data_IF_567769685083
#
_entry.id   IF_567769685083
#
_cell.length_a   1.000
_cell.length_b   1.000
_cell.length_c   1.000
_cell.angle_alpha   90.00
_cell.angle_beta   90.00
_cell.angle_gamma   90.00
#
_symmetry.space_group_name_H-M   'P 1'
#
loop_
_entity.id
_entity.type
_entity.pdbx_description
1 polymer ?
#
# COMPACT_ATOMS: atom_id res chain seq x y z
N UNK A 1 13.28 19.33 21.19
CA UNK A 1 13.66 18.77 19.13
C UNK A 1 15.09 19.45 19.23
N UNK A 2 15.22 21.31 19.43
CA UNK A 2 16.74 21.57 19.02
C UNK A 2 17.62 20.46 19.56
N UNK A 3 17.68 20.34 21.04
CA UNK A 3 18.58 19.35 21.59
C UNK A 3 18.90 17.81 20.78
N UNK A 4 17.73 17.25 19.88
CA UNK A 4 17.46 16.12 19.27
C UNK A 4 18.07 16.49 17.91
N UNK A 5 18.31 17.42 17.17
CA UNK A 5 19.02 17.43 16.17
C UNK A 5 20.08 17.46 16.40
N UNK A 6 20.84 18.28 17.26
CA UNK A 6 22.02 18.01 17.85
C UNK A 6 22.72 17.24 18.14
N UNK A 7 21.87 16.42 18.84
CA UNK A 7 22.43 14.98 19.43
C UNK A 7 22.21 13.64 18.23
N UNK A 8 21.65 13.72 17.47
CA UNK A 8 21.31 12.76 16.30
C UNK A 8 22.26 12.73 15.03
N UNK A 9 23.09 14.26 14.75
CA UNK A 9 23.45 14.78 13.60
C UNK A 9 22.75 15.12 12.23
N UNK A 10 21.29 15.05 12.68
CA UNK A 10 20.51 15.45 12.08
C UNK A 10 20.62 16.84 11.32
N UNK A 11 20.32 17.13 10.35
CA UNK A 11 20.89 18.71 9.72
C UNK A 11 19.61 19.26 9.72
N UNK A 12 19.96 20.67 10.33
CA UNK A 12 19.28 21.55 10.44
C UNK A 12 19.51 22.58 9.40
N UNK A 13 18.68 22.73 8.58
CA UNK A 13 18.45 23.76 7.16
C UNK A 13 17.57 25.10 7.82
N UNK A 14 18.23 26.48 8.37
CA UNK A 14 17.62 27.75 8.46
C UNK A 14 16.81 28.16 7.07
N UNK A 15 15.52 28.29 7.43
CA UNK A 15 14.39 29.01 6.71
C UNK A 15 14.93 29.88 5.74
N UNK A 16 15.65 30.90 6.25
CA UNK A 16 15.83 31.81 5.13
C UNK A 16 16.72 31.40 3.79
N UNK A 17 17.09 30.15 3.80
CA UNK A 17 17.80 29.28 2.91
C UNK A 17 16.60 28.89 2.10
N UNK A 18 15.19 28.84 1.80
CA UNK A 18 14.37 28.71 0.94
C UNK A 18 13.89 29.62 0.30
N UNK A 19 13.46 29.32 -0.61
CA UNK A 19 12.90 30.60 -1.60
C UNK A 19 11.20 30.09 -1.92
N UNK A 20 10.31 31.60 -2.54
CA UNK A 20 8.99 30.60 -3.10
C UNK A 20 8.53 29.84 -2.94
N UNK A 21 8.39 29.62 -1.37
CA UNK A 21 7.84 28.35 -0.99
C UNK A 21 5.98 28.94 -1.04
N UNK A 22 5.84 27.51 -1.35
CA UNK A 22 3.97 27.46 -2.14
C UNK A 22 3.28 25.99 -2.21
N UNK A 23 2.41 26.11 -1.48
CA UNK A 23 1.22 25.36 -0.96
C UNK A 23 1.52 24.30 -2.40
N UNK A 24 2.01 23.10 -2.01
CA UNK A 24 1.70 21.74 -3.25
C UNK A 24 0.43 21.01 -2.76
N UNK A 25 0.70 20.71 -1.89
CA UNK A 25 -0.68 19.36 -1.84
C UNK A 25 -1.38 19.29 0.17
N UNK A 26 -1.57 18.57 0.47
CA UNK A 26 -2.05 17.89 2.05
C UNK A 26 -2.90 16.54 2.28
N UNK A 27 -1.43 15.78 2.08
CA UNK A 27 -1.81 13.92 2.34
C UNK A 27 -2.26 14.01 3.87
N UNK A 28 -2.74 12.92 4.11
CA UNK A 28 -3.33 12.71 5.30
C UNK A 28 -2.37 12.63 7.01
N UNK A 29 -1.00 12.87 6.86
CA UNK A 29 0.47 12.69 7.34
C UNK A 29 0.58 14.80 7.98
N UNK A 30 0.07 15.33 6.62
CA UNK A 30 0.83 16.78 6.69
C UNK A 30 0.36 17.83 5.65
N UNK A 31 0.92 18.72 5.37
CA UNK A 31 0.88 19.67 4.24
C UNK A 31 2.32 19.74 3.66
N UNK A 32 1.91 20.09 2.41
CA UNK A 32 3.70 19.69 1.84
C UNK A 32 3.85 21.00 0.40
N UNK A 33 4.39 21.44 1.28
CA UNK A 33 4.92 22.80 -0.02
C UNK A 33 5.97 22.46 -0.81
N UNK A 34 5.90 23.27 -2.10
CA UNK A 34 7.14 22.60 -2.72
C UNK A 34 8.16 24.57 -2.42
N UNK A 35 9.48 24.50 -2.53
CA UNK A 35 10.20 25.46 -2.11
C UNK A 35 11.50 25.07 -3.02
N UNK A 36 12.38 26.63 -3.09
CA UNK A 36 14.04 26.90 -3.87
C UNK A 36 14.59 26.95 -2.69
N UNK A 37 15.51 25.56 -2.57
CA UNK A 37 16.67 25.75 -1.83
C UNK A 37 17.96 26.36 -2.53
N UNK A 38 18.42 27.29 -1.89
CA UNK A 38 19.69 27.64 -2.82
C UNK A 38 20.83 26.73 -1.74
N UNK A 39 21.24 26.26 -2.08
CA UNK A 39 22.60 24.76 -1.66
C UNK A 39 24.02 24.64 -2.58
N UNK A 40 24.92 24.98 -2.25
CA UNK A 40 26.31 24.46 -3.09
C UNK A 40 26.13 25.43 -4.56
N UNK A 41 25.64 26.32 -4.10
CA UNK A 41 25.91 27.53 -5.16
C UNK A 41 24.73 26.77 -6.47
N UNK A 42 23.87 26.15 -6.01
CA UNK A 42 22.30 26.24 -6.95
C UNK A 42 21.11 26.12 -6.31
N UNK A 43 20.20 26.40 -7.26
CA UNK A 43 18.87 26.47 -6.94
C UNK A 43 18.68 24.43 -7.29
N UNK A 44 18.06 24.11 -5.85
CA UNK A 44 17.44 22.87 -5.65
C UNK A 44 15.88 22.75 -5.56
N UNK A 45 15.11 22.44 -6.33
CA UNK A 45 13.77 22.53 -5.96
C UNK A 45 13.48 21.11 -4.72
N UNK A 46 12.92 21.76 -3.53
CA UNK A 46 12.71 20.42 -2.60
C UNK A 46 11.05 20.92 -2.16
N UNK A 47 10.95 19.64 -1.19
CA UNK A 47 9.75 19.89 -0.79
C UNK A 47 9.90 19.77 0.69
N UNK A 48 9.18 20.59 1.17
CA UNK A 48 8.67 20.93 2.99
C UNK A 48 7.83 20.56 3.64
N UNK A 49 7.75 19.30 3.80
CA UNK A 49 6.48 18.49 5.29
C UNK A 49 6.11 19.02 6.18
N UNK A 50 5.15 19.31 6.23
CA UNK A 50 4.89 20.28 7.57
C UNK A 50 4.01 18.90 8.47
N UNK A 51 4.11 18.12 9.43
CA UNK A 51 3.80 17.68 10.01
C UNK A 51 2.70 18.15 10.93
N UNK A 52 1.07 17.47 11.21
CA UNK A 52 0.27 17.96 11.70
C UNK A 52 -0.12 18.26 13.81
N UNK A 53 0.74 17.15 13.69
CA UNK A 53 0.85 17.09 15.52
C UNK A 53 1.93 16.46 15.84
N UNK A 54 3.13 17.34 15.71
CA UNK A 54 4.24 17.44 16.51
C UNK A 54 4.41 17.50 18.12
N UNK A 55 3.25 18.18 18.51
CA UNK A 55 2.87 18.44 20.02
C UNK A 55 2.91 16.93 21.04
N UNK A 56 2.08 16.06 19.75
CA UNK A 56 1.44 15.16 20.92
C UNK A 56 2.55 13.60 20.80
N UNK A 57 3.66 13.60 19.88
CA UNK A 57 4.35 12.43 19.83
C UNK A 57 5.79 12.33 18.67
N UNK A 58 6.52 13.47 19.95
CA UNK A 58 7.99 13.87 19.19
C UNK A 58 8.72 12.58 19.18
N UNK A 59 8.60 11.28 19.81
CA UNK A 59 9.78 10.45 19.83
C UNK A 59 9.00 9.49 18.47
N UNK A 60 7.66 9.11 18.36
CA UNK A 60 7.49 8.90 17.05
C UNK A 60 7.80 9.50 15.89
N UNK A 61 7.81 10.78 15.56
CA UNK A 61 8.07 11.43 14.50
C UNK A 61 10.05 11.46 14.78
N UNK A 62 10.06 11.44 15.46
CA UNK A 62 11.82 11.18 15.63
C UNK A 62 11.70 9.88 15.09
N UNK A 63 11.48 9.07 15.42
CA UNK A 63 12.03 7.63 14.68
C UNK A 63 11.47 7.22 13.69
N UNK A 64 10.60 7.93 12.92
CA UNK A 64 10.16 8.33 11.82
C UNK A 64 11.78 8.57 10.98
N UNK A 65 12.16 9.14 11.04
CA UNK A 65 13.20 9.93 10.76
C UNK A 65 14.77 9.46 10.51
N UNK A 66 14.76 8.64 11.63
CA UNK A 66 16.08 7.23 12.01
C UNK A 66 16.05 6.51 10.55
N UNK A 67 14.99 5.77 10.94
CA UNK A 67 14.25 4.93 9.89
C UNK A 67 14.45 5.23 8.49
N UNK A 68 14.09 6.23 7.90
CA UNK A 68 14.56 7.22 6.81
C UNK A 68 15.99 7.05 6.34
N UNK A 69 16.72 7.60 7.34
CA UNK A 69 18.22 8.22 7.60
C UNK A 69 18.85 6.76 7.40
N UNK A 70 18.69 4.96 7.91
CA UNK A 70 18.64 4.33 7.54
C UNK A 70 18.84 3.79 6.32
N UNK A 71 17.79 4.44 5.67
CA UNK A 71 17.55 3.83 4.23
C UNK A 71 18.26 5.05 3.02
N UNK A 72 18.81 5.83 3.87
CA UNK A 72 19.30 6.85 2.57
C UNK A 72 20.48 6.70 1.58
N UNK A 73 21.14 5.66 1.80
CA UNK A 73 22.11 4.66 0.99
C UNK A 73 21.28 4.41 -0.38
N UNK A 74 19.83 3.77 -0.34
CA UNK A 74 18.96 3.69 -1.15
C UNK A 74 18.84 4.94 -2.64
N UNK A 75 18.98 4.21 -3.54
CA UNK A 75 18.62 5.63 -4.64
C UNK A 75 17.35 5.44 -5.21
N UNK A 76 16.79 4.62 -4.37
CA UNK A 76 15.48 4.54 -4.73
C UNK A 76 14.43 4.82 -3.47
N UNK A 77 14.84 5.65 -3.28
CA UNK A 77 14.24 6.21 -2.00
C UNK A 77 14.28 7.93 -1.52
N UNK A 78 13.28 8.51 -1.35
CA UNK A 78 13.18 10.14 -1.71
C UNK A 78 13.76 10.39 -0.69
N UNK A 79 15.23 11.41 -1.42
CA UNK A 79 15.93 12.37 -0.54
C UNK A 79 15.41 12.58 0.70
N UNK A 80 16.42 12.91 1.60
CA UNK A 80 16.31 13.37 3.12
C UNK A 80 17.23 14.19 3.25
N UNK A 81 16.73 16.15 3.84
CA UNK A 81 17.68 16.46 3.60
C UNK A 81 18.37 17.01 5.29
N UNK A 82 17.05 16.88 6.03
CA UNK A 82 17.17 17.57 7.32
C UNK A 82 15.83 18.16 7.20
N UNK A 83 15.92 19.25 8.37
CA UNK A 83 14.57 20.01 9.20
C UNK A 83 14.80 21.13 8.92
N UNK A 84 13.85 21.80 9.19
CA UNK A 84 13.69 23.37 8.84
C UNK A 84 12.56 23.88 10.09
N UNK A 85 12.29 24.61 10.23
CA UNK A 85 11.20 25.73 11.16
C UNK A 85 11.07 26.65 10.62
N UNK A 86 9.00 26.84 10.04
CA UNK A 86 8.80 28.17 9.65
C UNK A 86 8.62 29.33 10.37
N UNK A 87 9.32 30.40 10.61
CA UNK A 87 9.23 31.34 11.79
C UNK A 87 7.93 31.61 11.85
N UNK A 88 7.12 32.09 11.28
CA UNK A 88 5.57 32.81 10.86
C UNK A 88 4.77 31.87 11.92
N UNK A 89 4.61 30.24 12.00
CA UNK A 89 3.96 29.22 12.44
C UNK A 89 4.25 28.42 13.51
N UNK A 90 5.42 28.94 13.44
CA UNK A 90 6.68 28.15 14.63
C UNK A 90 7.10 26.42 14.47
N UNK A 91 6.23 26.02 13.25
CA UNK A 91 6.21 24.88 12.85
C UNK A 91 7.02 23.70 12.79
N UNK A 92 7.82 22.89 13.00
CA UNK A 92 8.72 22.45 12.17
C UNK A 92 8.42 21.57 10.48
N UNK A 93 9.03 21.77 10.25
CA UNK A 93 8.99 20.96 8.32
C UNK A 93 10.07 20.19 8.15
N UNK A 94 10.20 18.95 7.54
CA UNK A 94 11.28 18.31 6.84
C UNK A 94 11.49 18.70 5.35
N UNK A 95 12.91 18.79 5.21
CA UNK A 95 13.11 18.92 4.01
C UNK A 95 13.41 17.79 3.07
N UNK A 96 12.66 17.20 1.99
CA UNK A 96 12.81 15.97 1.23
C UNK A 96 13.27 16.64 -0.42
N UNK A 97 13.82 15.90 -1.23
CA UNK A 97 13.84 16.03 -2.68
C UNK A 97 12.65 16.14 -3.40
N UNK A 98 12.66 16.97 -4.24
CA UNK A 98 10.89 17.30 -5.11
C UNK A 98 11.37 16.14 -6.51
N UNK A 99 10.22 15.51 -6.12
CA UNK A 99 9.74 14.69 -7.43
C UNK A 99 8.21 15.26 -8.36
N UNK A 100 8.93 16.00 -9.15
CA UNK A 100 8.43 16.60 -10.13
C UNK A 100 7.13 16.18 -11.00
N UNK A 101 6.45 15.00 -10.78
CA UNK A 101 5.78 14.47 -11.59
C UNK A 101 5.23 13.74 -10.65
N UNK A 102 5.09 13.83 -9.35
CA UNK A 102 3.78 13.23 -8.14
C UNK A 102 3.89 12.14 -8.10
N UNK A 103 2.79 11.40 -7.26
CA UNK A 103 2.77 10.07 -7.58
C UNK A 103 1.98 9.09 -8.80
N UNK A 104 2.58 7.89 -8.60
CA UNK A 104 1.93 7.10 -9.31
C UNK A 104 0.60 6.86 -9.45
N UNK A 105 -0.12 6.88 -8.76
CA UNK A 105 -1.79 7.06 -8.96
C UNK A 105 -1.96 7.99 -9.96
N UNK A 106 -1.27 9.00 -9.92
CA UNK A 106 -1.74 10.30 -10.60
C UNK A 106 -0.77 10.11 -12.49
N UNK A 107 -0.05 8.95 -12.67
CA UNK A 107 0.79 8.81 -13.66
C UNK A 107 -0.01 7.34 -14.19
N UNK A 108 -0.75 6.65 -13.59
CA UNK A 108 -1.29 5.24 -14.33
C UNK A 108 -1.70 5.51 -15.35
N UNK A 109 -2.37 6.67 -16.29
CA UNK A 109 -2.80 6.88 -17.81
C UNK A 109 -1.74 6.69 -18.57
N UNK A 110 0.26 7.22 -18.00
CA UNK A 110 1.43 7.38 -18.81
C UNK A 110 1.46 5.96 -18.39
N UNK A 111 1.56 5.33 -17.84
CA UNK A 111 2.26 3.69 -17.11
C UNK A 111 1.66 3.08 -17.99
N UNK A 112 0.13 2.83 -18.22
CA UNK A 112 -0.28 1.99 -19.31
C UNK A 112 0.00 2.22 -20.66
N UNK A 113 0.51 3.14 -21.16
CA UNK A 113 0.87 3.61 -22.13
C UNK A 113 2.54 3.51 -22.70
N UNK A 114 3.18 2.62 -21.76
CA UNK A 114 4.54 2.70 -21.49
C UNK A 114 4.51 0.98 -22.47
N UNK A 115 5.74 0.65 -22.55
CA UNK A 115 5.89 -0.52 -23.35
C UNK A 115 6.06 -1.50 -22.02
N UNK A 116 6.13 -2.74 -21.95
CA UNK A 116 6.72 -3.37 -20.91
C UNK A 116 8.31 -3.40 -20.58
N UNK A 117 9.14 -3.20 -21.03
CA UNK A 117 10.67 -3.16 -20.72
C UNK A 117 10.96 -1.33 -19.80
N UNK A 118 9.78 -0.99 -20.08
CA UNK A 118 9.98 0.50 -18.78
C UNK A 118 8.80 -0.03 -17.93
N UNK A 119 7.50 -0.80 -18.29
CA UNK A 119 7.03 -1.01 -16.90
C UNK A 119 7.77 -1.92 -16.04
N UNK A 120 8.69 -2.94 -16.36
CA UNK A 120 9.39 -3.49 -15.26
C UNK A 120 10.88 -3.09 -15.20
N UNK A 121 11.41 -1.52 -15.49
CA UNK A 121 12.30 -0.89 -15.23
C UNK A 121 11.66 -0.04 -13.99
N UNK A 122 10.80 0.70 -14.16
CA UNK A 122 10.01 1.29 -13.07
C UNK A 122 9.33 0.16 -11.70
N UNK A 123 8.68 -0.81 -12.04
CA UNK A 123 8.84 -2.06 -11.07
C UNK A 123 9.79 -2.19 -10.41
N UNK A 124 10.94 -2.41 -10.94
CA UNK A 124 12.53 -2.93 -10.68
C UNK A 124 12.63 -2.05 -9.66
N UNK A 125 12.92 -0.42 -9.72
CA UNK A 125 13.14 0.34 -9.18
C UNK A 125 12.34 0.55 -7.43
N UNK A 126 10.69 0.23 -7.98
CA UNK A 126 10.05 -0.13 -6.63
C UNK A 126 10.55 -1.33 -6.09
N UNK A 127 10.72 -1.99 -6.35
CA UNK A 127 10.62 -3.50 -5.55
C UNK A 127 12.29 -3.23 -4.79
N UNK A 128 13.00 -2.65 -5.79
CA UNK A 128 14.82 -2.43 -5.44
C UNK A 128 14.97 -1.49 -3.85
N UNK A 129 14.06 -0.21 -3.95
CA UNK A 129 13.75 0.50 -2.86
C UNK A 129 12.98 -0.01 -1.85
N UNK A 130 12.39 -1.02 -1.56
CA UNK A 130 11.36 -1.70 -1.18
C UNK A 130 12.53 -3.11 -0.41
N UNK A 131 13.16 -3.62 -1.27
CA UNK A 131 14.38 -4.38 -0.78
C UNK A 131 15.28 -3.79 -0.11
N UNK A 132 15.71 -2.44 -0.10
CA UNK A 132 16.17 -1.53 1.07
C UNK A 132 16.08 -1.50 2.24
N UNK A 133 14.42 -1.29 2.16
CA UNK A 133 13.60 -0.61 3.62
C UNK A 133 14.17 -2.02 4.31
N UNK A 134 13.39 -3.16 3.60
CA UNK A 134 13.29 -5.02 4.20
C UNK A 134 14.48 -5.16 4.87
N UNK A 135 15.69 -5.04 4.22
CA UNK A 135 17.42 -4.97 4.33
C UNK A 135 18.16 -4.27 5.57
N UNK A 136 17.17 -3.65 5.84
CA UNK A 136 17.55 -2.77 7.36
C UNK A 136 16.48 -3.39 8.06
N UNK A 137 15.84 -4.56 8.37
CA UNK A 137 14.80 -4.80 8.95
C UNK A 137 13.64 -3.73 9.58
N UNK A 138 13.19 -2.96 8.35
CA UNK A 138 11.99 -2.08 8.13
C UNK A 138 10.59 -3.01 7.76
N UNK A 139 10.01 -2.49 7.92
CA UNK A 139 8.55 -2.80 7.41
C UNK A 139 7.92 -1.23 7.05
N UNK A 140 7.69 -1.12 5.29
CA UNK A 140 6.53 0.27 5.20
C UNK A 140 5.53 0.22 6.08
N UNK A 141 4.78 -0.77 5.96
CA UNK A 141 3.59 -0.40 6.35
C UNK A 141 2.50 0.39 5.84
N UNK A 142 2.79 0.82 5.22
CA UNK A 142 2.13 1.65 4.37
C UNK A 142 2.17 1.77 2.60
N UNK A 143 2.42 0.85 2.24
CA UNK A 143 2.93 0.96 0.52
C UNK A 143 1.80 0.75 -0.02
N UNK A 144 1.77 2.09 -0.98
CA UNK A 144 0.65 2.02 -2.17
C UNK A 144 1.07 3.14 -2.92
N UNK A 145 0.26 3.00 -3.85
CA UNK A 145 0.58 3.98 -5.44
C UNK A 145 0.76 5.20 -4.78
N UNK A 146 0.01 6.37 -3.63
CA UNK A 146 0.28 7.70 -2.96
C UNK A 146 1.49 7.78 -3.14
N UNK A 147 2.12 6.86 -2.12
CA UNK A 147 3.60 6.86 -1.55
C UNK A 147 4.72 6.71 -2.44
N UNK A 148 4.63 5.76 -4.14
CA UNK A 148 5.94 6.06 -4.84
C UNK A 148 5.36 6.83 -5.93
N UNK A 149 6.94 7.72 -6.12
CA UNK A 149 6.67 9.61 -6.90
C UNK A 149 7.48 9.01 -7.92
N UNK A 150 6.87 9.88 -8.80
CA UNK A 150 7.82 9.87 -10.28
C UNK A 150 8.73 11.13 -10.78
N UNK A 151 10.00 10.99 -10.39
CA UNK A 151 10.60 12.41 -11.06
C UNK A 151 11.14 12.10 -12.37
N UNK A 152 11.30 13.20 -13.20
CA UNK A 152 11.82 13.50 -14.37
C UNK A 152 13.25 13.92 -14.58
N UNK A 153 13.97 13.66 -15.09
CA UNK A 153 15.16 14.21 -15.16
C UNK A 153 15.25 14.87 -16.62
N UNK A 154 15.58 15.97 -17.02
CA UNK A 154 15.12 16.80 -18.78
C UNK A 154 16.57 16.25 -19.24
N UNK A 155 17.33 15.43 -18.23
CA UNK A 155 18.60 14.78 -19.65
C UNK A 155 18.51 13.24 -19.42
N UNK A 156 17.33 12.65 -19.21
CA UNK A 156 17.02 11.20 -18.88
C UNK A 156 15.82 10.80 -19.95
N UNK A 157 15.91 9.78 -20.86
CA UNK A 157 14.64 9.54 -21.29
C UNK A 157 13.52 8.84 -20.54
N UNK A 158 13.87 8.25 -19.36
CA UNK A 158 13.07 7.81 -18.29
C UNK A 158 12.57 8.57 -17.08
N UNK A 159 11.96 8.16 -16.77
CA UNK A 159 11.30 8.16 -15.55
C UNK A 159 11.91 7.72 -14.22
N UNK A 160 12.96 8.37 -13.48
CA UNK A 160 13.11 7.67 -12.00
C UNK A 160 11.80 7.64 -10.92
N UNK A 161 11.74 6.87 -10.33
CA UNK A 161 11.06 6.18 -9.28
C UNK A 161 11.64 6.39 -7.83
N UNK A 162 10.75 7.09 -7.03
CA UNK A 162 11.05 6.72 -5.33
C UNK A 162 10.14 6.59 -4.72
N UNK A 163 10.19 5.75 -3.59
CA UNK A 163 9.85 5.32 -2.49
C UNK A 163 9.83 6.02 -1.22
N UNK A 164 8.95 6.81 -1.07
CA UNK A 164 8.04 7.92 -0.02
C UNK A 164 7.28 7.79 1.42
N UNK A 165 7.25 8.14 2.43
CA UNK A 165 6.45 8.59 2.98
C UNK A 165 7.11 7.42 4.34
N UNK A 166 8.11 6.86 4.66
CA UNK A 166 8.31 6.16 5.33
C UNK A 166 7.57 6.36 7.64
N UNK A 167 6.81 7.10 7.20
CA UNK A 167 6.13 8.12 8.24
C UNK A 167 5.25 6.62 9.19
N UNK A 168 5.01 5.11 9.01
CA UNK A 168 4.23 4.36 9.43
C UNK A 168 5.64 3.00 9.31
N UNK A 169 6.94 3.39 8.80
CA UNK A 169 7.79 2.36 8.80
C UNK A 169 8.22 1.80 10.44
N UNK A 170 7.94 0.62 10.29
CA UNK A 170 8.42 -0.08 12.03
C UNK A 170 9.45 -1.17 11.54
N UNK A 171 10.62 -1.33 13.12
CA UNK A 171 11.08 -2.76 12.77
C UNK A 171 10.28 -4.22 12.67
N UNK A 172 10.48 -4.94 12.07
CA UNK A 172 10.02 -6.22 11.77
C UNK A 172 9.44 -6.42 13.41
N UNK A 173 10.10 -6.60 14.32
CA UNK A 173 9.72 -7.11 15.72
C UNK A 173 8.79 -6.19 16.48
N UNK A 174 8.48 -5.08 16.09
CA UNK A 174 7.70 -3.95 16.88
C UNK A 174 5.50 -4.49 16.65
N UNK A 175 5.22 -4.85 18.00
CA UNK A 175 3.90 -5.09 18.27
C UNK A 175 2.90 -3.77 18.06
N UNK A 176 1.81 -4.28 16.89
CA UNK A 176 0.81 -2.79 17.04
C UNK A 176 -0.02 -3.25 18.40
N UNK A 177 0.29 -1.59 19.15
CA UNK A 177 -0.85 -1.77 19.79
C UNK A 177 -2.29 -1.12 19.44
N UNK A 178 -3.11 -1.70 19.72
CA UNK A 178 -5.19 -2.14 19.42
C UNK A 178 -5.41 -2.67 18.49
N UNK A 179 -6.83 -3.01 18.11
CA UNK A 179 -7.80 -3.25 16.87
C UNK A 179 -8.11 -2.10 15.96
N UNK A 180 -7.27 -0.96 16.07
CA UNK A 180 -7.52 -0.14 15.23
C UNK A 180 -6.64 -0.41 14.05
N UNK A 181 -7.18 -0.26 12.59
CA UNK A 181 -6.46 -0.33 11.50
C UNK A 181 -6.21 0.47 10.75
N UNK A 182 -5.38 1.15 10.30
CA UNK A 182 -4.44 2.17 9.51
C UNK A 182 -3.75 2.12 7.96
N UNK A 183 -4.84 2.45 6.80
CA UNK A 183 -4.16 2.55 5.90
C UNK A 183 -5.01 2.85 4.50
N UNK A 184 -5.02 2.24 3.25
CA UNK A 184 -5.61 1.96 2.06
C UNK A 184 -5.89 1.20 2.09
N UNK A 185 -7.27 0.22 2.10
CA UNK A 185 -7.85 -0.95 2.02
C UNK A 185 -7.77 -1.85 1.36
N UNK A 186 -7.31 -1.44 -0.43
CA UNK A 186 -7.03 -1.93 -1.55
C UNK A 186 -5.50 -2.82 -1.54
N UNK A 187 -4.58 -2.07 -0.62
CA UNK A 187 -3.15 -2.74 -0.19
C UNK A 187 -2.80 -3.09 0.79
N UNK A 188 -4.11 -3.29 1.27
CA UNK A 188 -3.61 -3.94 3.08
C UNK A 188 -4.21 -5.23 2.63
N UNK A 189 -2.74 -6.19 3.27
CA UNK A 189 -2.98 -7.84 3.17
C UNK A 189 -3.98 -8.24 4.14
N UNK A 190 -4.34 -9.06 3.52
CA UNK A 190 -5.84 -10.02 4.74
C UNK A 190 -5.77 -10.20 6.07
N UNK A 191 -4.02 -10.43 6.47
CA UNK A 191 -3.69 -10.84 8.27
C UNK A 191 -3.36 -9.54 8.57
N UNK A 192 -3.23 -8.19 8.17
CA UNK A 192 -3.03 -7.12 8.94
C UNK A 192 -4.43 -6.42 8.98
N UNK A 193 -5.65 -7.01 8.32
CA UNK A 193 -6.69 -6.22 8.20
C UNK A 193 -7.62 -7.27 9.19
N UNK A 194 -7.13 -8.20 9.18
CA UNK A 194 -7.47 -9.16 10.80
C UNK A 194 -6.89 -8.78 12.16
N UNK A 195 -5.65 -7.88 11.87
CA UNK A 195 -5.14 -7.13 13.09
C UNK A 195 -3.94 -8.07 13.45
N UNK A 196 -3.19 -8.32 12.85
CA UNK A 196 -1.72 -9.22 12.81
C UNK A 196 -0.69 -7.78 12.01
N UNK A 197 0.35 -8.14 12.90
CA UNK A 197 1.26 -7.02 13.16
C UNK A 197 1.50 -7.13 11.23
N UNK A 198 2.55 -6.08 11.11
CA UNK A 198 2.92 -5.60 9.78
C UNK A 198 4.06 -6.74 9.70
N UNK A 199 4.47 -7.12 8.21
CA UNK A 199 5.38 -7.80 8.04
C UNK A 199 6.12 -7.38 6.76
N UNK A 200 7.34 -8.04 5.98
CA UNK A 200 7.75 -7.57 4.81
C UNK A 200 7.06 -8.22 3.51
N UNK A 201 6.50 -9.60 4.02
CA UNK A 201 5.31 -10.02 3.18
C UNK A 201 3.95 -8.99 3.22
N UNK A 202 3.72 -8.35 4.26
CA UNK A 202 2.28 -7.32 3.54
C UNK A 202 2.96 -6.61 3.23
N UNK A 203 3.99 -5.88 2.97
CA UNK A 203 4.33 -4.89 1.89
C UNK A 203 4.94 -5.81 0.66
N UNK A 204 4.78 -6.76 0.40
CA UNK A 204 4.90 -7.54 -0.81
C UNK A 204 3.51 -7.89 -1.55
N UNK A 205 2.07 -7.64 -1.00
CA UNK A 205 1.00 -8.06 -0.93
C UNK A 205 0.50 -6.41 -1.62
N UNK A 206 1.27 -5.17 -0.65
CA UNK A 206 0.71 -4.17 -1.40
C UNK A 206 1.35 -3.71 -2.77
N UNK A 207 3.01 -4.29 -2.79
CA UNK A 207 3.62 -4.15 -3.98
C UNK A 207 2.46 -4.99 -5.52
N UNK A 208 2.26 -6.36 -5.53
CA UNK A 208 1.17 -6.86 -6.03
C UNK A 208 0.18 -5.92 -6.58
N UNK A 209 -0.59 -5.38 -5.68
CA UNK A 209 -1.52 -4.42 -5.98
C UNK A 209 -0.79 -2.80 -7.27
N UNK A 210 0.22 -2.71 -6.86
CA UNK A 210 0.95 -1.87 -7.82
C UNK A 210 1.10 -2.62 -9.23
N UNK A 211 1.31 -3.89 -9.24
CA UNK A 211 2.15 -4.94 -10.51
C UNK A 211 -0.01 -4.69 -10.87
N UNK A 212 -0.50 -4.93 -10.21
CA UNK A 212 -1.76 -4.81 -11.18
C UNK A 212 -2.07 -3.54 -11.97
N UNK A 213 -2.12 -2.19 -11.39
CA UNK A 213 -1.75 -1.43 -11.71
C UNK A 213 -1.55 -0.85 -13.04
N UNK A 214 -0.16 -1.61 -12.94
CA UNK A 214 0.57 -1.25 -14.51
C UNK A 214 0.07 -2.07 -15.58
N UNK A 215 -0.80 -3.21 -14.71
CA UNK A 215 -1.51 -3.81 -16.72
C UNK A 215 -3.01 -3.47 -16.78
N UNK A 216 -3.44 -2.45 -15.27
CA UNK A 216 -4.99 -2.12 -15.35
C UNK A 216 -5.14 0.13 -15.85
N UNK A 217 -3.94 -0.05 -15.38
CA UNK A 217 -3.86 2.03 -15.86
C UNK A 217 -4.77 2.44 -14.49
N UNK A 218 -5.90 1.79 -13.97
CA UNK A 218 -6.64 2.41 -12.66
C UNK A 218 -6.08 1.97 -11.48
N UNK A 219 -6.73 2.66 -10.20
CA UNK A 219 -6.59 1.93 -9.12
C UNK A 219 -7.18 0.73 -9.07
N UNK A 220 -6.96 -0.48 -7.66
CA UNK A 220 -7.52 -1.56 -7.47
C UNK A 220 -8.44 -1.40 -7.34
N UNK A 221 -10.06 -1.88 -7.28
CA UNK A 221 -11.01 -2.27 -6.76
C UNK A 221 -11.89 -0.75 -6.71
N UNK A 222 -11.43 0.28 -7.62
CA UNK A 222 -11.95 1.57 -7.90
C UNK A 222 -13.74 1.81 -8.56
N UNK A 223 -14.38 0.36 -8.51
CA UNK A 223 -15.55 0.07 -8.72
C UNK A 223 -16.56 0.11 -7.46
N UNK A 224 -16.47 0.13 -6.72
CA UNK A 224 -16.48 -0.42 -5.10
C UNK A 224 -16.43 0.64 -3.51
N UNK A 225 -17.30 0.81 -2.84
CA UNK A 225 -16.83 1.38 -1.76
C UNK A 225 -15.97 0.49 -1.08
N UNK A 226 -14.80 1.15 -0.32
CA UNK A 226 -13.78 0.91 0.28
C UNK A 226 -14.17 1.09 1.84
N UNK A 227 -14.24 -0.57 2.50
CA UNK A 227 -15.47 -0.41 3.88
C UNK A 227 -14.85 -1.42 4.11
N UNK A 228 -15.69 -1.81 5.29
CA UNK A 228 -15.58 -3.27 6.13
C UNK A 228 -16.06 -4.47 4.75
N UNK A 229 -16.76 -4.42 3.82
CA UNK A 229 -17.54 -5.45 3.24
C UNK A 229 -16.02 -5.86 2.01
N UNK A 230 -15.98 -4.55 1.45
CA UNK A 230 -14.58 -4.94 0.79
C UNK A 230 -13.56 -5.72 1.57
N UNK A 231 -13.00 -5.33 2.55
CA UNK A 231 -12.18 -5.82 3.41
C UNK A 231 -12.63 -7.54 4.09
N UNK A 232 -13.43 -7.71 4.07
CA UNK A 232 -14.05 -8.75 4.20
C UNK A 232 -14.07 -9.79 3.27
N UNK A 233 -14.09 -9.51 2.22
CA UNK A 233 -13.88 -10.03 0.59
C UNK A 233 -12.91 -10.09 0.18
N UNK A 234 -11.45 -9.11 0.32
CA UNK A 234 -9.95 -9.39 0.37
C UNK A 234 -9.44 -10.43 1.37
N UNK A 235 -10.49 -10.61 2.81
CA UNK A 235 -9.71 -11.63 3.50
C UNK A 235 -10.34 -13.11 3.23
N UNK A 236 -11.19 -13.49 2.63
CA UNK A 236 -12.04 -14.64 1.92
C UNK A 236 -11.35 -14.83 0.55
N UNK A 237 -10.44 -14.11 0.17
CA UNK A 237 -9.73 -14.46 -1.15
C UNK A 237 -9.85 -13.65 -2.57
N UNK A 238 -11.08 -12.65 -2.54
CA UNK A 238 -11.08 -11.80 -3.99
C UNK A 238 -9.70 -10.61 -3.40
N UNK A 239 -9.47 -11.18 -5.01
CA UNK A 239 -8.66 -10.19 -5.79
C UNK A 239 -9.00 -9.29 -6.94
N UNK A 240 -8.51 -8.39 -7.67
CA UNK A 240 -8.67 -7.82 -8.78
C UNK A 240 -8.41 -8.26 -9.96
N UNK A 241 -9.42 -8.68 -10.95
CA UNK A 241 -9.51 -9.53 -11.89
C UNK A 241 -8.13 -9.24 -12.74
N UNK A 242 -7.57 -10.54 -13.32
CA UNK A 242 -6.44 -10.66 -14.42
C UNK A 242 -7.08 -9.94 -15.46
N UNK A 243 -5.94 -8.86 -15.94
CA UNK A 243 -6.22 -8.11 -17.54
C UNK A 243 -5.65 -8.88 -18.48
N UNK A 244 -6.57 -9.13 -19.27
CA UNK A 244 -6.30 -10.04 -20.34
C UNK A 244 -5.26 -9.64 -21.28
N UNK A 245 -4.12 -10.13 -21.72
CA UNK A 245 -3.02 -10.15 -22.85
C UNK A 245 -1.88 -9.61 -21.72
N UNK A 246 -1.75 -9.77 -20.19
CA UNK A 246 -0.71 -9.62 -19.69
C UNK A 246 0.00 -10.50 -19.58
N UNK A 247 1.57 -10.70 -19.84
CA UNK A 247 2.66 -11.99 -19.64
C UNK A 247 1.97 -13.15 -19.01
N UNK A 248 2.27 -13.98 -18.90
CA UNK A 248 2.09 -15.35 -18.49
C UNK A 248 2.72 -15.04 -16.92
N UNK A 249 3.70 -14.85 -17.16
CA UNK A 249 5.17 -15.32 -16.28
C UNK A 249 4.33 -13.98 -14.71
N UNK A 250 4.45 -12.67 -15.86
CA UNK A 250 4.06 -11.55 -14.52
C UNK A 250 2.93 -12.01 -13.95
N UNK A 251 1.68 -12.48 -14.33
CA UNK A 251 0.33 -12.69 -14.20
C UNK A 251 0.80 -14.20 -12.81
N UNK A 252 1.81 -14.85 -13.08
CA UNK A 252 2.22 -15.67 -12.09
C UNK A 252 2.94 -15.44 -10.72
N UNK A 253 3.87 -14.08 -11.12
CA UNK A 253 4.38 -13.64 -10.18
C UNK A 253 3.71 -12.56 -8.99
N UNK A 254 2.50 -12.56 -9.99
CA UNK A 254 1.27 -11.06 -9.03
C UNK A 254 0.99 -12.21 -8.27
N UNK A 255 0.38 -13.28 -8.59
CA UNK A 255 -0.41 -14.01 -8.04
C UNK A 255 0.14 -14.41 -7.06
N UNK A 256 2.01 -14.64 -6.63
CA UNK A 256 2.17 -15.22 -5.97
C UNK A 256 2.42 -14.15 -4.91
N UNK A 257 2.84 -13.06 -4.95
CA UNK A 257 2.92 -11.86 -4.14
C UNK A 257 1.71 -11.59 -3.17
N UNK A 258 0.71 -11.87 -3.97
CA UNK A 258 -1.21 -11.46 -3.03
C UNK A 258 -1.47 -12.83 -2.79
N UNK A 259 -0.89 -13.81 -2.67
CA UNK A 259 -1.41 -14.97 -1.63
C UNK A 259 -1.87 -14.75 -0.34
N UNK A 260 -2.93 -15.39 -0.09
CA UNK A 260 -3.67 -15.25 0.87
C UNK A 260 -2.32 -15.47 2.39
N UNK A 261 -2.15 -16.54 2.42
CA UNK A 261 -1.07 -17.14 3.07
C UNK A 261 0.42 -16.22 2.86
N UNK A 262 0.71 -14.99 4.04
CA UNK A 262 1.89 -14.50 3.90
C UNK A 262 2.86 -15.36 3.87
N UNK A 263 3.01 -16.71 4.51
CA UNK A 263 4.71 -17.18 4.64
C UNK A 263 4.88 -17.77 3.01
N UNK A 264 3.83 -18.01 2.13
CA UNK A 264 3.61 -18.31 0.59
C UNK A 264 4.44 -17.42 -0.13
N UNK A 265 3.89 -15.81 0.42
CA UNK A 265 4.49 -14.86 -0.42
C UNK A 265 6.18 -14.71 -0.69
N UNK A 266 6.83 -14.22 -2.27
CA UNK A 266 8.03 -14.34 -2.07
C UNK A 266 8.47 -13.27 -1.31
N UNK A 267 9.95 -13.48 -0.89
CA UNK A 267 10.52 -12.37 -0.26
C UNK A 267 10.73 -10.97 -1.51
N UNK A 268 11.03 -9.70 -0.69
CA UNK A 268 11.71 -8.66 -1.83
C UNK A 268 12.91 -8.92 -3.00
N UNK A 269 13.62 -9.61 -1.94
CA UNK A 269 14.94 -9.83 -3.00
C UNK A 269 14.23 -10.95 -3.83
N UNK A 270 13.80 -11.96 -4.00
CA UNK A 270 13.25 -12.54 -4.69
C UNK A 270 12.25 -11.68 -5.62
N UNK A 271 11.62 -11.19 -5.31
CA UNK A 271 10.92 -10.55 -6.52
C UNK A 271 11.93 -9.49 -7.02
N UNK A 272 12.71 -9.31 -6.66
CA UNK A 272 13.81 -8.20 -7.50
C UNK A 272 14.56 -8.61 -8.23
N UNK A 273 14.84 -10.18 -7.85
CA UNK A 273 15.65 -10.87 -9.17
C UNK A 273 14.92 -11.42 -9.77
N UNK A 274 13.78 -12.09 -9.86
CA UNK A 274 12.90 -12.18 -10.85
C UNK A 274 12.79 -10.81 -11.98
N UNK A 275 12.76 -9.69 -11.74
CA UNK A 275 12.31 -8.53 -12.71
C UNK A 275 13.59 -8.32 -13.38
N UNK A 276 14.98 -8.32 -12.61
CA UNK A 276 16.25 -8.29 -13.13
C UNK A 276 16.40 -9.08 -14.42
N UNK A 277 16.49 -10.81 -14.15
CA UNK A 277 16.48 -11.78 -14.98
C UNK A 277 15.19 -10.65 -16.06
N UNK A 278 14.70 -10.18 -16.13
CA UNK A 278 13.22 -10.08 -17.62
C UNK A 278 13.67 -9.25 -18.23
N UNK A 279 14.82 -7.87 -17.22
CA UNK A 279 14.86 -6.84 -17.62
C UNK A 279 16.55 -6.81 -18.75
N UNK A 280 17.28 -7.59 -18.05
CA UNK A 280 18.72 -7.79 -18.52
C UNK A 280 19.24 -8.96 -18.91
N UNK A 281 18.79 -9.41 -19.41
CA UNK A 281 18.71 -10.68 -20.26
C UNK A 281 20.37 -10.99 -20.93
N UNK A 282 21.53 -10.13 -21.27
CA UNK A 282 22.02 -10.11 -22.30
C UNK A 282 23.39 -9.49 -21.68
N UNK A 283 23.04 -9.39 -19.94
CA UNK A 283 23.84 -9.25 -19.29
C UNK A 283 24.95 -10.81 -19.01
N UNK A 284 24.56 -11.81 -19.40
CA UNK A 284 25.00 -13.28 -19.43
C UNK A 284 24.37 -14.53 -20.23
N UNK A 285 24.62 -13.81 -21.63
CA UNK A 285 24.19 -14.89 -22.65
C UNK A 285 24.24 -16.09 -22.51
N UNK A 286 25.40 -16.69 -21.54
CA UNK A 286 25.75 -18.29 -21.55
C UNK A 286 24.37 -19.19 -21.05
N UNK A 287 23.63 -18.34 -19.93
CA UNK A 287 22.67 -18.62 -18.63
C UNK A 287 21.07 -18.48 -19.03
N UNK A 288 20.80 -18.46 -20.07
CA UNK A 288 19.47 -17.58 -20.77
C UNK A 288 19.00 -19.36 -21.14
N UNK A 289 18.14 -19.46 -20.04
CA UNK A 289 17.57 -20.86 -20.16
C UNK A 289 16.19 -20.51 -21.06
N UNK A 290 15.38 -21.89 -21.63
CA UNK A 290 14.20 -21.98 -22.89
C UNK A 290 13.13 -20.83 -21.90
N UNK A 291 12.94 -21.37 -20.95
CA UNK A 291 11.70 -20.43 -19.76
C UNK A 291 12.44 -18.97 -19.85
N UNK A 292 13.33 -18.47 -19.42
CA UNK A 292 13.93 -17.42 -19.35
C UNK A 292 13.43 -16.67 -21.15
N UNK A 293 13.76 -17.05 -21.95
CA UNK A 293 13.46 -16.74 -23.10
C UNK A 293 12.40 -16.34 -23.87
N UNK A 294 11.49 -17.73 -23.04
CA UNK A 294 9.66 -17.36 -23.62
C UNK A 294 9.17 -16.54 -22.94
N UNK A 295 9.71 -16.39 -21.61
CA UNK A 295 9.14 -14.99 -20.17
C UNK A 295 9.57 -13.38 -21.10
N UNK A 296 10.44 -13.84 -22.06
CA UNK A 296 11.16 -12.38 -22.27
C UNK A 296 10.26 -12.10 -23.51
N UNK A 297 9.55 -13.11 -24.62
CA UNK A 297 8.93 -13.02 -25.77
C UNK A 297 7.81 -12.72 -25.33
N UNK A 298 6.87 -13.19 -24.01
CA UNK A 298 5.92 -12.86 -23.51
C UNK A 298 5.65 -10.95 -23.63
N UNK A 299 6.76 -10.91 -23.01
CA UNK A 299 6.93 -9.14 -22.87
C UNK A 299 6.94 -8.58 -23.91
N UNK A 300 8.06 -8.80 -24.95
CA UNK A 300 8.10 -8.31 -26.44
C UNK A 300 6.97 -7.99 -27.05
N UNK A 301 6.10 -9.27 -27.25
CA UNK A 301 4.86 -9.17 -28.05
C UNK A 301 3.51 -9.05 -27.03
N UNK A 302 3.54 -8.76 -25.88
CA UNK A 302 2.11 -8.31 -25.53
C UNK A 302 2.01 -6.85 -25.57
N UNK A 303 0.60 -6.17 -25.90
CA UNK A 303 0.30 -5.25 -26.35
C UNK A 303 0.56 -4.34 -25.68
N UNK A 304 0.60 -2.85 -26.39
CA UNK A 304 0.97 -1.55 -24.82
C UNK A 304 -0.62 -1.16 -25.15
N UNK A 305 -0.99 -0.89 -24.10
CA UNK A 305 -1.87 0.39 -24.06
C UNK A 305 -3.55 -0.37 -23.87
N UNK A 306 -3.71 -1.17 -23.78
CA UNK A 306 -4.96 -1.98 -24.48
C UNK A 306 -6.10 -2.13 -22.79
N UNK A 307 -6.77 -1.49 -22.47
CA UNK A 307 -7.82 -1.72 -22.18
C UNK A 307 -9.45 -0.94 -21.84
N UNK A 308 -10.00 -0.88 -23.30
CA UNK A 308 -11.23 -0.13 -23.23
C UNK A 308 -12.33 -0.74 -22.61
N UNK A 309 -12.47 -2.09 -21.68
CA UNK A 309 -12.97 -2.40 -20.83
C UNK A 309 -13.32 -1.82 -19.71
N UNK A 310 -12.51 -1.50 -18.69
CA UNK A 310 -12.48 -1.51 -17.37
C UNK A 310 -13.34 -0.04 -17.54
N UNK A 311 -14.00 0.04 -16.32
CA UNK A 311 -15.08 0.75 -15.57
C UNK A 311 -14.20 2.05 -14.78
N UNK A 312 -13.88 3.36 -15.94
CA UNK A 312 -12.92 4.05 -15.70
C UNK A 312 -13.71 5.40 -14.60
N UNK A 313 -15.08 5.25 -14.55
CA UNK A 313 -15.62 5.56 -13.25
C UNK A 313 -15.32 4.98 -11.69
N UNK A 314 -14.69 6.01 -10.84
CA UNK A 314 -14.55 5.44 -9.62
C UNK A 314 -16.07 5.76 -8.47
N UNK A 315 -15.63 4.75 -7.62
CA UNK A 315 -16.78 4.93 -7.05
C UNK A 315 -17.04 6.12 -5.49
N UNK A 316 -17.84 6.46 -5.44
CA UNK A 316 -17.49 7.87 -4.27
C UNK A 316 -17.04 7.70 -3.19
N UNK A 317 -17.17 6.40 -2.79
CA UNK A 317 -16.44 6.03 -1.23
C UNK A 317 -15.19 5.01 -1.67
N UNK A 318 -14.52 5.27 -3.04
CA UNK A 318 -13.09 4.82 -3.17
C UNK A 318 -12.52 5.45 -2.56
N UNK A 319 -11.67 5.44 -1.73
CA UNK A 319 -10.41 6.43 -0.80
C UNK A 319 -9.23 5.39 -1.12
N UNK A 320 -8.42 6.35 -1.51
CA UNK A 320 -6.89 5.87 -1.90
C UNK A 320 -5.79 6.48 -1.08
N UNK A 321 -5.89 7.58 0.24
CA UNK A 321 -5.31 8.19 1.04
C UNK A 321 -5.54 7.34 2.28
N UNK A 322 -4.71 6.90 2.99
CA UNK A 322 -4.13 6.33 4.35
C UNK A 322 -5.08 7.19 5.27
N UNK A 323 -5.74 5.88 5.95
CA UNK A 323 -6.81 6.94 7.07
C UNK A 323 -6.76 5.77 7.74
N UNK A 324 -7.02 6.00 9.72
CA UNK A 324 -8.22 5.10 10.01
C UNK A 324 -9.32 4.94 9.60
N UNK A 325 -9.33 3.52 9.60
CA UNK A 325 -10.68 2.62 8.97
C UNK A 325 -12.02 3.01 10.32
N UNK A 326 -12.88 2.81 10.06
CA UNK A 326 -14.22 2.82 10.28
C UNK A 326 -14.62 1.74 11.10
N UNK A 327 -13.83 0.39 11.26
CA UNK A 327 -13.98 -0.61 11.61
C UNK A 327 -12.84 -0.88 12.59
N UNK A 328 -12.72 -2.20 13.24
CA UNK A 328 -11.75 -2.38 13.95
C UNK A 328 -11.63 -4.11 13.73
N UNK A 329 -10.21 -4.41 13.50
CA UNK A 329 -10.12 -5.73 13.03
C UNK A 329 -10.81 -6.85 13.90
N UNK A 330 -11.14 -6.79 15.27
CA UNK A 330 -11.72 -7.98 16.12
C UNK A 330 -13.35 -7.95 15.56
N UNK A 331 -14.08 -6.48 15.46
CA UNK A 331 -15.24 -6.56 14.35
C UNK A 331 -15.17 -7.54 13.22
N UNK A 332 -14.34 -7.38 12.56
CA UNK A 332 -14.01 -7.69 11.09
C UNK A 332 -13.87 -9.19 11.00
N UNK A 333 -13.16 -9.70 12.27
CA UNK A 333 -12.90 -11.13 12.68
C UNK A 333 -14.66 -11.95 12.72
N UNK A 334 -15.27 -10.93 13.96
CA UNK A 334 -16.28 -11.54 14.82
C UNK A 334 -17.55 -12.24 13.33
N UNK A 335 -17.21 -11.05 12.04
CA UNK A 335 -17.96 -11.64 11.11
C UNK A 335 -18.06 -12.33 10.14
N UNK A 336 -16.24 -12.77 9.99
CA UNK A 336 -15.44 -14.04 9.60
C UNK A 336 -16.07 -15.07 9.82
N UNK A 337 -15.64 -15.34 11.46
CA UNK A 337 -15.69 -16.55 12.19
C UNK A 337 -17.35 -16.66 11.66
N UNK A 338 -17.87 -16.23 11.72
CA UNK A 338 -19.80 -16.25 11.95
C UNK A 338 -20.46 -16.47 10.56
N UNK A 339 -19.36 -16.14 9.43
CA UNK A 339 -19.76 -16.49 7.61
C UNK A 339 -19.39 -18.07 8.02
N UNK A 340 -17.84 -18.78 8.46
CA UNK A 340 -17.80 -19.56 8.51
C UNK A 340 -18.29 -20.72 9.39
N UNK A 341 -18.75 -20.66 10.21
CA UNK A 341 -19.67 -21.22 10.90
C UNK A 341 -20.57 -21.55 10.07
N UNK A 342 -21.56 -20.54 9.30
CA UNK A 342 -22.55 -20.72 8.80
C UNK A 342 -22.53 -21.65 7.32
N UNK A 343 -21.14 -21.69 6.83
CA UNK A 343 -20.70 -22.60 5.55
C UNK A 343 -20.53 -24.10 6.03
N UNK A 344 -20.20 -24.13 7.42
CA UNK A 344 -19.59 -25.60 7.82
C UNK A 344 -20.93 -26.30 8.17
N UNK A 345 -21.78 -25.30 8.93
CA UNK A 345 -23.18 -26.39 8.79
C UNK A 345 -24.19 -26.02 7.69
N UNK A 346 -23.91 -25.38 7.01
CA UNK A 346 -24.75 -25.40 5.24
C UNK A 346 -23.96 -26.88 5.03
N UNK A 347 -22.39 -26.91 4.74
CA UNK A 347 -21.83 -28.15 4.00
C UNK A 347 -22.13 -29.32 5.21
N UNK A 348 -22.69 -29.11 6.13
CA UNK A 348 -23.02 -30.70 6.68
C UNK A 348 -24.52 -30.67 6.45
N UNK A 349 -25.06 -29.85 5.78
CA UNK A 349 -26.86 -30.13 5.61
C UNK A 349 -26.71 -30.76 4.16
N UNK A 350 -25.52 -30.41 3.64
CA UNK A 350 -25.67 -31.00 1.72
C UNK A 350 -25.03 -32.00 1.47
N UNK A 351 -24.17 -32.44 2.45
CA UNK A 351 -23.56 -33.54 2.61
C UNK A 351 -24.11 -34.89 2.99
N UNK A 352 -25.45 -35.21 3.11
CA UNK A 352 -26.63 -36.37 3.19
C UNK A 352 -26.21 -36.72 4.96
N UNK A 353 -25.22 -37.01 5.69
CA UNK A 353 -25.13 -37.38 7.00
C UNK A 353 -26.02 -36.83 8.14
N UNK A 354 -27.01 -36.23 7.76
CA UNK A 354 -28.11 -35.87 8.61
C UNK A 354 -29.21 -37.40 9.14
N UNK A 355 -28.99 -38.64 8.40
CA UNK A 355 -29.86 -39.70 8.48
C UNK A 355 -29.15 -40.53 9.20
N UNK A 356 -27.71 -40.55 10.20
CA UNK A 356 -27.64 -41.32 11.19
C UNK A 356 -28.17 -40.82 12.26
N UNK A 357 -28.00 -39.41 12.08
CA UNK A 357 -28.06 -38.38 13.71
C UNK A 357 -29.93 -38.90 14.75
N UNK A 358 -30.64 -38.65 13.52
CA UNK A 358 -32.31 -39.03 13.81
C UNK A 358 -32.92 -40.04 13.88
N UNK A 359 -31.73 -41.32 14.35
CA UNK A 359 -32.49 -42.58 14.70
C UNK A 359 -31.80 -42.62 15.82
N UNK A 360 -30.84 -42.19 16.68
CA UNK A 360 -30.57 -42.40 18.21
C UNK A 360 -31.35 -40.98 19.34
N UNK A 361 -32.16 -41.56 19.85
CA UNK A 361 -32.52 -41.45 20.80
C UNK A 361 -32.98 -39.48 21.74
N UNK A 362 -33.96 -39.66 21.74
CA UNK A 362 -34.72 -38.55 22.93
C UNK A 362 -33.73 -37.54 23.51
N UNK A 363 -34.02 -36.49 23.25
CA UNK A 363 -33.97 -35.31 23.93
C UNK A 363 -35.26 -34.20 23.36
N UNK A 364 -36.31 -34.46 24.02
CA UNK A 364 -37.61 -33.55 24.36
C UNK A 364 -36.81 -32.29 25.58
N UNK A 365 -36.18 -31.50 24.57
CA UNK A 365 -35.45 -30.17 25.43
C UNK A 365 -36.63 -28.89 25.12
N UNK A 366 -36.99 -28.76 25.51
CA UNK A 366 -38.35 -27.29 25.90
C UNK A 366 -37.11 -26.52 24.96
N UNK A 367 -37.55 -25.72 23.42
CA UNK A 367 -37.62 -24.66 23.57
C UNK A 367 -38.90 -23.58 23.19
N UNK A 368 -38.50 -23.10 24.40
CA UNK A 368 -39.88 -21.64 24.54
C UNK A 368 -39.74 -20.69 23.45
N UNK A 369 -40.29 -20.86 22.75
CA UNK A 369 -40.04 -19.38 22.01
C UNK A 369 -40.88 -18.01 22.31
N UNK A 370 -40.53 -17.30 22.75
CA UNK A 370 -40.83 -16.28 23.44
C UNK A 370 -41.68 -15.52 22.47
N UNK A 371 -42.75 -15.59 21.93
CA UNK A 371 -43.44 -14.70 21.31
C UNK A 371 -43.87 -13.03 22.15
N UNK A 372 -43.49 -12.19 21.79
CA UNK A 372 -43.14 -11.13 21.88
C UNK A 372 -44.92 -10.58 21.77
N UNK A 373 -45.88 -9.87 22.50
CA UNK A 373 -47.36 -9.40 22.17
C UNK A 373 -47.10 -8.11 21.56
N UNK A 374 -47.77 -7.98 20.30
CA UNK A 374 -47.99 -7.20 19.58
C UNK A 374 -49.21 -6.32 20.34
N UNK A 375 -48.92 -5.15 21.17
CA UNK A 375 -49.94 -4.21 21.53
C UNK A 375 -50.51 -3.00 20.03
N UNK A 376 -51.12 -3.73 19.69
CA UNK A 376 -52.26 -2.29 18.86
C UNK A 376 -52.85 -0.94 20.35
N UNK A 377 -52.27 0.20 19.78
CA UNK A 377 -53.38 1.02 20.23
C UNK A 377 -52.54 2.54 19.88
N UNK A 378 -53.53 2.95 18.37
CA UNK A 378 -53.32 4.36 17.92
C UNK A 378 -53.79 4.84 18.93
N UNK A 379 -53.78 6.20 18.86
CA UNK A 379 -54.09 7.55 19.44
C UNK A 379 -53.84 8.61 20.15
N UNK A 380 -53.65 9.72 19.76
CA UNK A 380 -53.45 10.95 20.88
C UNK A 380 -52.82 11.88 21.09
N UNK A 381 -51.66 12.45 20.68
CA UNK A 381 -52.28 13.79 20.91
C UNK A 381 -50.95 14.91 20.68
N UNK A 382 -51.57 15.92 19.53
CA UNK A 382 -51.29 16.79 19.34
C UNK A 382 -50.85 17.88 20.59
N UNK A 383 -50.27 18.32 20.62
CA UNK A 383 -49.34 19.94 20.82
C UNK A 383 -48.04 20.05 20.38
#
# INVERSE_FOLDING_TARGET
MDNFIFETKLKWIPYDKFRSVEYLDKGGFGTIYKAIWFHNNRDNEVVLKLHNNLSENLDEFLNEWKYHESCLSSFDIIYFYGFTKDPDTLKYMVVMDHANKGNLRGNLARVIKSDWKQKLCMLFEIISGLYDIHKQELVHCDFHDGNVLNHNNDNENRDKIYISDLGLCKPVKSFLKKYDIYGVIPFMAPEVLRGNSYTPASDIYSFSMIMWEFTSGIPPFNNRAHDIQLSLSICEGERPEIIENTPQCYVELMKKCWDVTSLKRPSSKEVLDIIEKWISPYNNVKDINEELKYNIMEFINAPIGHNNNLVTGSHSQAYYTSRLLDFTSKQLNEILESRDLQAHYSSQFTSGKVNEILESEDLQANVKVNEMPVSEDLDDCLI
#
